data_IF_001473178142
#
_entry.id   IF_001473178142
#
_cell.length_a   1.000
_cell.length_b   1.000
_cell.length_c   1.000
_cell.angle_alpha   90.00
_cell.angle_beta   90.00
_cell.angle_gamma   90.00
#
_symmetry.space_group_name_H-M   'P 1'
#
loop_
_entity.id
_entity.type
_entity.pdbx_description
1 polymer ?
#
# COMPACT_ATOMS: atom_id res chain seq x y z
N UNK A 1 -28.25 -18.61 -5.06
CA UNK A 1 -27.00 -17.92 -6.69
C UNK A 1 -25.67 -18.47 -6.28
N UNK A 2 -25.22 -18.99 -7.02
CA UNK A 2 -23.44 -19.51 -6.62
C UNK A 2 -22.70 -18.08 -7.31
N UNK A 3 -22.12 -17.41 -6.26
CA UNK A 3 -21.42 -16.24 -6.61
C UNK A 3 -20.09 -16.78 -6.55
N UNK A 4 -19.73 -16.41 -7.59
CA UNK A 4 -18.10 -16.85 -8.37
C UNK A 4 -17.53 -16.31 -6.69
N UNK A 5 -16.08 -17.31 -6.72
CA UNK A 5 -15.12 -17.08 -5.79
C UNK A 5 -14.41 -15.70 -5.76
N UNK A 6 -14.18 -14.97 -4.64
CA UNK A 6 -13.43 -13.58 -5.04
C UNK A 6 -11.94 -14.05 -5.04
N UNK A 7 -11.56 -13.50 -5.87
CA UNK A 7 -9.58 -13.38 -5.69
C UNK A 7 -9.20 -11.82 -5.23
N UNK A 8 -8.22 -12.20 -4.54
CA UNK A 8 -7.38 -11.35 -3.66
C UNK A 8 -5.52 -11.31 -3.85
N UNK A 9 -5.21 -10.12 -4.06
CA UNK A 9 -3.97 -10.03 -4.27
C UNK A 9 -3.59 -8.90 -3.21
N UNK A 10 -2.12 -9.76 -2.83
CA UNK A 10 -1.66 -8.84 -1.71
C UNK A 10 -0.32 -8.18 -1.27
N UNK A 11 0.08 -7.13 -0.84
CA UNK A 11 1.34 -6.66 -1.12
C UNK A 11 1.83 -6.50 1.04
N UNK A 12 2.56 -6.69 1.14
CA UNK A 12 3.13 -6.39 2.62
C UNK A 12 3.47 -4.97 2.36
N UNK A 13 3.52 -4.23 3.27
CA UNK A 13 3.41 -3.29 4.29
C UNK A 13 4.31 -2.95 5.36
N UNK A 14 5.30 -2.33 6.13
CA UNK A 14 5.47 -2.07 7.12
C UNK A 14 6.19 -3.49 8.48
N UNK A 15 6.93 -4.31 6.98
CA UNK A 15 7.26 -5.69 7.26
C UNK A 15 6.78 -6.62 7.69
N UNK A 16 5.40 -6.55 7.73
CA UNK A 16 4.38 -7.55 7.42
C UNK A 16 4.39 -8.89 6.75
N UNK A 17 5.05 -10.22 7.39
CA UNK A 17 5.11 -11.18 7.07
C UNK A 17 3.23 -11.99 5.95
N UNK A 18 3.25 -11.73 5.27
CA UNK A 18 1.53 -12.04 4.76
C UNK A 18 1.32 -13.54 4.55
N UNK A 19 2.94 -13.81 4.26
CA UNK A 19 2.23 -15.87 4.15
C UNK A 19 1.95 -16.13 5.73
N UNK A 20 2.48 -15.81 6.41
CA UNK A 20 2.21 -16.16 7.90
C UNK A 20 0.92 -15.57 8.40
N UNK A 21 0.31 -14.39 8.00
CA UNK A 21 -0.49 -13.72 8.53
C UNK A 21 -1.91 -14.39 7.81
N UNK A 22 -1.55 -14.75 6.21
CA UNK A 22 -2.60 -15.35 5.68
C UNK A 22 -2.95 -16.68 5.84
N UNK A 23 -1.68 -17.46 6.02
CA UNK A 23 -1.64 -19.16 6.81
C UNK A 23 -2.35 -18.88 8.15
N UNK A 24 -1.71 -18.00 9.23
CA UNK A 24 -3.38 -18.02 10.48
C UNK A 24 -4.46 -17.87 10.18
N UNK A 25 -5.32 -17.44 8.95
CA UNK A 25 -6.32 -16.93 8.70
C UNK A 25 -7.00 -17.66 7.78
N UNK A 26 -5.97 -18.98 7.31
CA UNK A 26 -6.37 -19.74 6.08
C UNK A 26 -7.59 -20.63 6.12
N UNK A 27 -8.01 -20.71 7.29
CA UNK A 27 -9.85 -21.45 7.75
C UNK A 27 -10.81 -20.81 6.84
N UNK A 28 -10.67 -19.59 6.23
CA UNK A 28 -11.66 -18.80 5.81
C UNK A 28 -11.55 -19.18 4.10
N UNK A 29 -10.40 -19.45 3.54
CA UNK A 29 -9.78 -19.69 2.78
C UNK A 29 -10.09 -20.94 1.43
N UNK A 30 -10.41 -20.89 0.33
CA UNK A 30 -10.50 -21.42 -0.92
C UNK A 30 -8.99 -22.40 -0.92
N UNK A 31 -8.10 -21.41 -1.10
CA UNK A 31 -6.49 -21.67 -1.80
C UNK A 31 -5.83 -20.39 -1.31
N UNK A 32 -4.50 -20.22 -1.16
CA UNK A 32 -3.90 -19.64 -0.89
C UNK A 32 -2.25 -19.65 -1.32
N UNK A 33 -1.26 -18.97 -1.74
CA UNK A 33 -0.01 -18.97 -1.83
C UNK A 33 0.66 -17.23 -2.23
N UNK A 34 1.89 -17.70 -1.39
CA UNK A 34 2.68 -16.77 -1.84
C UNK A 34 4.25 -16.46 -1.49
N UNK A 35 4.61 -15.69 -1.10
CA UNK A 35 6.33 -15.50 0.07
C UNK A 35 5.39 -14.11 0.78
N UNK A 36 6.88 -13.86 1.94
CA UNK A 36 6.40 -12.79 2.92
C UNK A 36 6.07 -11.61 2.38
N UNK A 37 6.50 -11.11 1.17
CA UNK A 37 6.15 -9.87 0.73
C UNK A 37 4.90 -9.76 -0.31
N UNK A 38 4.56 -10.98 -0.87
CA UNK A 38 3.34 -10.83 -1.73
C UNK A 38 2.58 -11.77 -1.71
N UNK A 39 1.39 -12.40 -1.84
CA UNK A 39 0.86 -13.55 -1.78
C UNK A 39 -0.74 -13.09 -2.71
N UNK A 40 -1.39 -14.29 -3.07
CA UNK A 40 -2.55 -14.81 -3.51
C UNK A 40 -3.25 -15.22 -2.81
N UNK A 41 -4.81 -15.24 -2.80
CA UNK A 41 -5.98 -16.01 -1.81
C UNK A 41 -7.12 -16.30 -3.01
N UNK A 42 -7.74 -17.11 -2.61
CA UNK A 42 -9.15 -17.09 -3.34
C UNK A 42 -10.24 -17.63 -2.32
N UNK A 43 -11.22 -16.50 -1.92
CA UNK A 43 -12.68 -16.91 -0.88
C UNK A 43 -13.63 -16.76 -1.28
N UNK A 44 -14.65 -17.55 -0.37
CA UNK A 44 -16.24 -17.30 -0.52
C UNK A 44 -16.60 -16.24 -0.33
N UNK A 45 -17.51 -15.21 -1.05
CA UNK A 45 -17.82 -13.84 -1.00
C UNK A 45 -18.15 -13.61 0.78
N UNK A 46 -18.96 -14.79 1.38
CA UNK A 46 -19.99 -14.89 2.62
C UNK A 46 -18.41 -15.01 3.82
N UNK A 47 -17.34 -15.14 3.75
CA UNK A 47 -16.15 -15.72 4.14
C UNK A 47 -14.95 -14.10 4.57
N UNK A 48 -15.33 -13.31 3.32
CA UNK A 48 -14.31 -12.18 3.37
C UNK A 48 -14.64 -11.41 4.90
N UNK A 49 -15.98 -10.87 5.54
CA UNK A 49 -15.71 -10.25 7.01
C UNK A 49 -14.81 -11.23 8.26
N UNK A 50 -15.41 -12.68 8.39
CA UNK A 50 -14.83 -13.42 9.56
C UNK A 50 -13.48 -13.26 8.77
N UNK A 51 -13.21 -13.51 7.66
CA UNK A 51 -11.20 -13.70 6.94
C UNK A 51 -11.04 -12.60 7.52
N UNK A 52 -11.29 -10.91 7.70
CA UNK A 52 -11.00 -10.12 7.54
C UNK A 52 -10.28 -9.75 9.08
N UNK A 53 -11.25 -10.33 10.02
CA UNK A 53 -11.01 -10.46 11.49
C UNK A 53 -9.88 -10.73 11.60
N UNK A 54 -9.76 -12.37 11.62
CA UNK A 54 -8.88 -12.54 11.85
C UNK A 54 -7.59 -12.89 11.31
N UNK A 55 -7.25 -12.04 9.86
CA UNK A 55 -6.43 -11.58 9.23
C UNK A 55 -5.89 -10.21 10.20
N UNK A 56 -6.74 -9.33 10.43
CA UNK A 56 -6.34 -8.23 10.90
C UNK A 56 -5.47 -8.68 12.18
N UNK A 57 -6.10 -9.45 12.98
CA UNK A 57 -5.31 -10.28 14.66
C UNK A 57 -4.22 -10.66 14.07
N UNK A 58 -3.98 -11.64 13.46
CA UNK A 58 -2.33 -12.11 12.63
C UNK A 58 -1.42 -10.80 12.02
N UNK A 59 -1.99 -9.70 11.75
CA UNK A 59 -1.27 -8.31 11.47
C UNK A 59 -1.12 -7.79 12.78
N UNK A 60 -1.56 -7.46 13.52
CA UNK A 60 -1.33 -7.01 15.18
C UNK A 60 -0.78 -7.75 15.95
N UNK A 61 -0.54 -8.99 15.68
CA UNK A 61 0.73 -9.60 16.56
C UNK A 61 1.81 -9.87 15.89
N UNK A 62 2.02 -9.26 14.47
CA UNK A 62 3.31 -9.41 13.70
C UNK A 62 3.83 -7.93 13.88
N UNK A 63 3.06 -6.82 14.07
CA UNK A 63 3.54 -5.37 13.72
C UNK A 63 2.68 -4.85 15.19
N UNK A 64 3.81 -3.76 16.04
CA UNK A 64 3.03 -2.70 16.76
C UNK A 64 1.88 -1.26 15.27
N UNK A 65 1.00 -1.14 16.41
CA UNK A 65 0.30 -0.15 15.31
C UNK A 65 0.84 0.87 15.01
N UNK A 66 1.57 1.58 15.58
CA UNK A 66 2.52 3.02 15.62
C UNK A 66 3.53 2.05 14.15
N UNK A 67 3.77 0.84 14.24
CA UNK A 67 5.04 0.41 13.04
C UNK A 67 3.91 0.45 11.91
N UNK A 68 2.85 0.70 12.01
CA UNK A 68 1.78 -0.01 10.84
C UNK A 68 1.21 1.61 9.65
N UNK A 69 2.03 2.97 10.86
CA UNK A 69 1.66 4.11 9.88
C UNK A 69 2.89 3.83 9.00
N UNK A 70 2.19 4.46 7.68
CA UNK A 70 3.45 4.60 6.63
C UNK A 70 4.06 6.10 6.89
N UNK A 71 5.50 5.46 6.26
CA UNK A 71 6.03 6.82 6.16
C UNK A 71 6.16 7.15 4.65
N UNK A 72 6.30 8.69 4.42
CA UNK A 72 6.35 9.08 3.14
C UNK A 72 7.73 9.67 2.99
N UNK A 73 8.61 9.24 2.53
CA UNK A 73 10.19 9.37 1.89
C UNK A 73 10.11 10.65 0.70
N UNK A 74 10.30 12.23 1.36
CA UNK A 74 10.26 13.34 0.64
C UNK A 74 11.63 13.84 0.00
N UNK A 75 11.92 13.85 -1.13
CA UNK A 75 13.38 13.85 -1.66
C UNK A 75 13.72 15.60 -1.46
N UNK A 76 12.48 16.52 -1.33
CA UNK A 76 13.20 17.75 -1.32
C UNK A 76 11.81 18.25 -0.86
N UNK A 77 11.86 19.72 -0.13
CA UNK A 77 11.18 20.71 0.05
C UNK A 77 11.19 21.80 -0.84
N UNK A 78 10.31 22.37 -1.45
CA UNK A 78 9.94 23.40 -2.73
C UNK A 78 9.41 24.48 -2.17
N UNK A 79 9.60 25.68 -2.52
CA UNK A 79 8.60 26.85 -2.19
C UNK A 79 7.48 26.96 -3.65
N UNK A 80 6.03 27.47 -3.33
CA UNK A 80 5.51 26.75 -4.64
C UNK A 80 5.70 27.21 -5.92
N UNK A 81 6.44 28.99 -5.70
CA UNK A 81 7.01 29.46 -6.76
C UNK A 81 7.88 28.75 -7.45
N UNK A 82 8.43 28.41 -6.82
CA UNK A 82 9.54 26.86 -7.35
C UNK A 82 9.08 25.97 -8.46
N UNK A 83 7.73 25.55 -8.47
CA UNK A 83 7.16 24.38 -8.69
C UNK A 83 6.93 24.98 -10.05
N UNK A 84 7.64 25.13 -11.02
CA UNK A 84 7.25 25.67 -12.96
C UNK A 84 7.24 24.51 -13.26
N UNK A 85 6.58 24.66 -14.76
CA UNK A 85 6.79 23.89 -15.89
C UNK A 85 8.30 23.38 -16.28
N UNK A 86 8.79 24.47 -16.67
CA UNK A 86 10.71 24.43 -16.33
C UNK A 86 11.17 23.41 -15.08
N UNK A 87 11.35 23.47 -14.02
CA UNK A 87 11.15 22.70 -13.44
C UNK A 87 10.63 21.39 -13.41
N UNK A 88 9.37 20.62 -13.45
CA UNK A 88 8.66 19.75 -13.92
C UNK A 88 9.43 19.02 -14.82
N UNK A 89 10.25 19.47 -15.97
CA UNK A 89 10.21 18.66 -17.73
C UNK A 89 12.10 18.43 -17.25
N UNK A 90 12.41 19.22 -16.21
CA UNK A 90 13.49 18.61 -16.03
C UNK A 90 13.87 17.65 -15.08
N UNK A 91 13.47 17.19 -14.01
CA UNK A 91 13.23 16.13 -12.78
C UNK A 91 12.60 14.74 -14.11
N UNK A 92 11.79 14.87 -15.65
CA UNK A 92 11.25 14.07 -16.35
C UNK A 92 12.61 13.67 -17.17
N UNK A 93 13.82 14.74 -17.05
CA UNK A 93 15.11 13.86 -17.65
C UNK A 93 15.50 12.92 -16.88
N UNK A 94 14.89 12.93 -15.06
CA UNK A 94 16.02 12.02 -14.62
C UNK A 94 15.27 10.28 -15.08
N UNK A 95 14.78 10.27 -15.88
CA UNK A 95 13.79 8.73 -16.44
C UNK A 95 14.65 8.05 -16.89
N UNK A 96 14.65 6.61 -17.31
CA UNK A 96 13.40 6.08 -16.48
C UNK A 96 13.33 5.65 -15.34
N UNK A 97 11.94 5.98 -14.54
CA UNK A 97 11.58 5.81 -13.38
C UNK A 97 11.09 4.48 -12.81
N UNK A 98 11.51 3.55 -11.98
CA UNK A 98 10.99 2.41 -11.41
C UNK A 98 11.55 1.93 -10.14
N UNK A 99 11.65 0.78 -9.47
CA UNK A 99 11.71 0.34 -8.49
C UNK A 99 13.01 0.97 -7.44
N UNK A 100 14.08 0.70 -8.56
CA UNK A 100 15.25 1.47 -8.32
C UNK A 100 15.53 2.87 -8.59
N UNK A 101 14.57 3.49 -9.21
CA UNK A 101 14.87 4.91 -9.65
C UNK A 101 13.66 5.61 -9.30
N UNK A 102 13.06 5.62 -8.45
CA UNK A 102 11.22 6.14 -7.83
C UNK A 102 11.23 7.73 -8.90
N UNK A 103 10.28 7.70 -8.94
CA UNK A 103 10.28 9.84 -9.26
C UNK A 103 9.95 10.55 -7.87
N UNK A 104 10.66 11.22 -8.33
CA UNK A 104 11.12 12.38 -6.92
C UNK A 104 9.78 12.91 -6.22
N UNK A 105 10.03 12.92 -5.20
CA UNK A 105 8.60 13.69 -4.56
C UNK A 105 9.08 14.87 -3.98
N UNK A 106 8.32 15.76 -4.22
CA UNK A 106 8.48 16.80 -3.39
C UNK A 106 7.52 17.72 -3.06
N UNK A 107 7.77 18.68 -1.57
CA UNK A 107 7.02 18.71 -0.78
C UNK A 107 6.59 20.36 -0.46
N UNK A 108 6.03 21.37 -0.23
CA UNK A 108 5.77 22.24 -0.53
C UNK A 108 4.96 22.42 1.15
N UNK A 109 5.33 23.26 2.07
CA UNK A 109 4.77 23.53 3.32
C UNK A 109 3.99 24.93 3.10
N UNK A 110 3.34 24.94 4.39
CA UNK A 110 3.02 26.40 4.53
C UNK A 110 2.19 26.79 4.13
N UNK A 111 1.37 26.37 3.16
CA UNK A 111 0.77 26.64 2.08
C UNK A 111 -0.91 26.47 2.02
N UNK A 112 -1.23 27.99 1.57
CA UNK A 112 -2.56 28.23 1.81
C UNK A 112 -3.42 27.46 0.99
N UNK A 113 -4.70 26.82 1.27
CA UNK A 113 -5.64 25.92 0.21
C UNK A 113 -7.11 26.62 -0.55
N UNK A 114 -7.21 27.29 -1.26
CA UNK A 114 -8.52 28.34 -1.33
C UNK A 114 -9.10 26.99 -2.60
N UNK A 115 -10.44 27.12 -2.27
CA UNK A 115 -11.54 26.54 -3.30
C UNK A 115 -11.29 25.55 -3.14
N UNK A 116 -10.91 24.56 -2.27
CA UNK A 116 -11.23 22.79 -2.33
C UNK A 116 -12.79 22.52 -3.34
N UNK A 117 -12.29 21.74 -4.35
CA UNK A 117 -13.80 21.23 -4.81
C UNK A 117 -13.51 19.76 -4.98
N UNK A 118 -14.37 18.85 -4.31
CA UNK A 118 -14.58 17.47 -4.13
C UNK A 118 -14.73 16.73 -6.01
#
# INVERSE_FOLDING_TARGET
MNQRPGVGSCRSACGVNLYDAIRGSSQHLIKFGGHTAAAGLSIEPDKVDAFREDFCEQVIDQVSVDELIPDLDIDAEALIGHLTFQMMNDLEKLAPFGQKNPRPLMCASEVGLLNLRH
#
